data_IF_419398307597
#
_entry.id   IF_419398307597
#
_cell.length_a   1.000
_cell.length_b   1.000
_cell.length_c   1.000
_cell.angle_alpha   90.00
_cell.angle_beta   90.00
_cell.angle_gamma   90.00
#
_symmetry.space_group_name_H-M   'P 1'
#
loop_
_entity.id
_entity.type
_entity.pdbx_description
1 polymer ?
#
# COMPACT_ATOMS: atom_id res chain seq x y z
N UNK A 1 -12.89 -12.50 12.20
CA UNK A 1 -13.49 -13.24 11.66
C UNK A 1 -12.76 -13.85 11.58
N UNK A 2 -12.27 -14.96 11.66
CA UNK A 2 -10.26 -15.41 10.99
C UNK A 2 -10.72 -16.06 9.28
N UNK A 3 -10.46 -15.95 8.50
CA UNK A 3 -10.62 -16.18 7.36
C UNK A 3 -9.51 -17.12 6.98
N UNK A 4 -9.64 -18.49 6.44
CA UNK A 4 -8.95 -19.78 5.74
C UNK A 4 -8.56 -19.74 4.65
N UNK A 5 -9.75 -18.98 3.65
CA UNK A 5 -9.45 -19.33 2.36
C UNK A 5 -10.18 -18.30 1.65
N UNK A 6 -9.79 -17.87 0.77
CA UNK A 6 -10.29 -16.31 -0.02
C UNK A 6 -11.56 -16.64 -1.23
N UNK A 7 -11.80 -18.49 -0.90
CA UNK A 7 -13.45 -18.95 -1.70
C UNK A 7 -14.51 -19.04 -0.69
N UNK A 8 -14.46 -18.36 0.33
CA UNK A 8 -15.00 -18.41 1.31
C UNK A 8 -16.31 -17.64 1.28
N UNK A 9 -17.66 -17.81 1.33
CA UNK A 9 -18.49 -16.56 1.00
C UNK A 9 -19.11 -16.16 2.64
N UNK A 10 -19.58 -14.77 2.31
CA UNK A 10 -20.55 -14.60 4.08
C UNK A 10 -21.79 -14.28 2.92
N UNK A 11 -22.98 -14.42 3.83
CA UNK A 11 -24.31 -14.97 3.96
C UNK A 11 -24.58 -13.52 4.64
N UNK A 12 -25.02 -12.43 4.37
CA UNK A 12 -25.52 -11.46 5.42
C UNK A 12 -27.29 -11.43 4.72
N UNK A 13 -27.90 -11.78 6.19
CA UNK A 13 -29.56 -11.85 5.90
C UNK A 13 -30.11 -10.76 7.00
N UNK A 14 -30.86 -9.74 6.40
CA UNK A 14 -31.72 -8.77 6.81
C UNK A 14 -33.24 -9.33 7.32
N UNK A 15 -33.53 -8.94 8.65
CA UNK A 15 -34.36 -9.50 9.64
C UNK A 15 -35.23 -7.72 9.85
N UNK A 16 -36.40 -8.07 9.48
CA UNK A 16 -37.22 -7.03 10.02
C UNK A 16 -37.73 -7.49 11.82
N UNK A 17 -37.35 -6.72 12.63
CA UNK A 17 -37.99 -7.08 14.09
C UNK A 17 -39.73 -6.56 14.40
N UNK A 18 -40.46 -6.99 14.19
CA UNK A 18 -41.66 -7.15 14.72
C UNK A 18 -41.91 -7.86 15.68
N UNK A 19 -43.19 -7.53 16.50
CA UNK A 19 -43.74 -7.94 17.90
C UNK A 19 -44.26 -9.39 17.27
N UNK A 20 -44.71 -9.28 16.19
CA UNK A 20 -45.41 -10.38 16.26
C UNK A 20 -45.15 -12.05 15.05
N UNK A 21 -44.34 -11.52 13.69
CA UNK A 21 -43.72 -12.52 13.42
C UNK A 21 -42.29 -11.85 12.57
N UNK A 22 -41.14 -11.93 12.94
CA UNK A 22 -39.88 -11.54 11.91
C UNK A 22 -39.98 -12.88 11.04
N UNK A 23 -40.41 -11.98 9.69
CA UNK A 23 -40.09 -12.18 8.09
C UNK A 23 -38.71 -11.36 7.82
N UNK A 24 -38.30 -12.43 6.98
CA UNK A 24 -36.68 -11.88 6.13
C UNK A 24 -37.20 -11.28 5.23
N UNK A 25 -36.15 -9.87 5.78
CA UNK A 25 -36.65 -8.68 4.18
C UNK A 25 -35.45 -9.15 3.22
N UNK A 26 -34.52 -9.89 3.09
CA UNK A 26 -33.74 -10.19 2.20
C UNK A 26 -32.56 -11.15 2.62
N UNK A 27 -31.66 -11.62 1.41
CA UNK A 27 -30.61 -11.87 1.89
C UNK A 27 -29.48 -11.81 0.84
N UNK A 28 -27.75 -11.21 1.05
CA UNK A 28 -26.64 -11.04 0.12
C UNK A 28 -25.78 -12.13 0.33
N UNK A 29 -25.11 -12.37 -0.79
CA UNK A 29 -24.28 -13.62 -0.46
C UNK A 29 -23.18 -12.65 -1.29
N UNK A 30 -21.80 -12.37 -0.19
CA UNK A 30 -20.42 -11.69 -0.80
C UNK A 30 -19.30 -12.83 -0.72
N UNK A 31 -18.76 -12.94 -1.88
CA UNK A 31 -17.11 -13.97 -1.41
C UNK A 31 -16.34 -13.26 -1.16
N UNK A 32 -15.49 -13.64 -0.46
CA UNK A 32 -14.44 -13.30 0.81
C UNK A 32 -13.42 -12.19 -0.30
N UNK A 33 -12.92 -13.13 -1.63
CA UNK A 33 -12.27 -12.57 -2.53
C UNK A 33 -12.53 -11.04 -2.93
N UNK A 34 -13.78 -10.88 -2.82
CA UNK A 34 -14.00 -9.18 -3.24
C UNK A 34 -13.84 -8.26 -1.90
N UNK A 35 -13.90 -8.83 -0.59
CA UNK A 35 -13.99 -8.11 0.34
C UNK A 35 -12.64 -7.43 0.67
N UNK A 36 -11.26 -8.59 0.33
CA UNK A 36 -9.67 -8.58 0.62
C UNK A 36 -9.44 -7.78 -0.18
N UNK A 37 -9.80 -7.77 -1.53
CA UNK A 37 -9.50 -6.34 -2.76
C UNK A 37 -8.78 -5.20 -1.48
N UNK A 38 -7.48 -4.49 -1.98
CA UNK A 38 -6.89 -3.66 -1.02
C UNK A 38 -6.92 -3.53 0.25
N UNK A 39 -6.75 -4.56 0.85
CA UNK A 39 -6.82 -4.96 2.22
C UNK A 39 -8.35 -4.05 2.64
N UNK A 40 -9.52 -3.95 2.31
CA UNK A 40 -11.01 -3.66 2.44
C UNK A 40 -11.72 -3.33 1.37
N UNK A 41 -12.70 -2.84 1.26
CA UNK A 41 -13.82 -2.83 0.40
C UNK A 41 -14.79 -1.85 1.25
N UNK A 42 -15.17 -0.62 0.38
CA UNK A 42 -16.58 0.17 0.61
C UNK A 42 -17.38 0.13 -0.60
N UNK A 43 -18.63 -0.49 0.05
CA UNK A 43 -19.76 -0.87 -1.77
C UNK A 43 -21.07 -1.21 -1.42
N UNK A 44 -22.03 -1.22 -1.83
CA UNK A 44 -23.17 -1.16 -1.80
C UNK A 44 -23.39 -2.21 -2.26
N UNK A 45 -24.14 -3.08 -1.74
CA UNK A 45 -24.76 -4.99 -2.53
C UNK A 45 -26.03 -4.57 -1.97
N UNK A 46 -26.42 -5.19 -3.01
CA UNK A 46 -27.84 -5.65 -3.67
C UNK A 46 -28.41 -6.82 -2.62
N UNK A 47 -29.28 -6.59 -1.58
CA UNK A 47 -30.25 -7.88 -0.93
C UNK A 47 -31.89 -7.96 -2.12
N UNK A 48 -31.46 -9.14 -2.15
CA UNK A 48 -32.61 -10.40 -3.01
C UNK A 48 -33.37 -10.56 -2.02
N UNK A 49 -34.34 -10.69 -2.80
CA UNK A 49 -36.03 -11.47 -1.56
C UNK A 49 -36.98 -11.40 -2.70
N UNK A 50 -37.31 -13.06 -2.50
CA UNK A 50 -37.75 -14.10 -3.57
C UNK A 50 -37.76 -13.65 -5.04
N UNK A 51 -36.09 -14.10 -5.41
CA UNK A 51 -35.52 -13.07 -6.96
C UNK A 51 -35.96 -11.65 -7.14
N UNK A 52 -36.28 -10.79 -6.49
CA UNK A 52 -36.37 -9.62 -6.21
C UNK A 52 -35.46 -9.07 -5.66
N UNK A 53 -34.91 -7.91 -6.56
CA UNK A 53 -33.95 -6.64 -5.43
C UNK A 53 -34.88 -6.04 -4.07
N UNK A 54 -34.13 -5.92 -3.34
CA UNK A 54 -35.22 -5.51 -2.16
C UNK A 54 -35.30 -4.26 -1.57
N UNK A 55 -33.47 -3.82 -2.15
CA UNK A 55 -32.83 -2.71 -1.58
C UNK A 55 -31.07 -2.90 -1.25
N UNK A 56 -30.28 -2.47 -0.67
CA UNK A 56 -29.02 -2.07 -1.36
C UNK A 56 -28.83 -1.69 0.24
N UNK A 57 -27.27 -2.67 0.76
CA UNK A 57 -26.98 -2.26 1.92
C UNK A 57 -25.23 -1.69 1.75
N UNK A 58 -25.10 -0.67 1.98
CA UNK A 58 -23.71 -0.22 2.08
C UNK A 58 -22.54 -1.10 2.92
N UNK A 59 -21.74 -1.82 2.95
CA UNK A 59 -20.70 -2.46 3.57
C UNK A 59 -19.35 -2.14 3.73
N UNK A 60 -18.53 -1.39 4.71
CA UNK A 60 -17.44 -1.20 5.26
C UNK A 60 -16.69 -2.20 5.49
N UNK A 61 -15.17 -2.67 4.87
CA UNK A 61 -14.59 -3.88 5.42
C UNK A 61 -13.03 -3.44 5.43
N UNK A 62 -12.23 -4.31 6.19
CA UNK A 62 -10.99 -3.91 6.44
C UNK A 62 -10.55 -5.17 6.17
N UNK A 63 -9.61 -5.57 5.73
CA UNK A 63 -8.50 -6.88 5.51
C UNK A 63 -7.20 -6.91 6.00
N UNK A 64 -6.84 -7.41 6.92
CA UNK A 64 -5.51 -7.36 7.93
C UNK A 64 -5.14 -8.33 7.79
N UNK A 65 -3.85 -8.29 6.57
CA UNK A 65 -3.44 -10.20 6.79
C UNK A 65 -2.99 -10.79 7.88
N UNK A 66 -2.86 -11.77 8.01
CA UNK A 66 -1.57 -12.34 9.40
C UNK A 66 0.14 -11.88 9.31
N UNK A 67 0.84 -11.29 7.80
CA UNK A 67 1.75 -11.45 7.48
C UNK A 67 2.00 -9.90 6.85
N UNK A 68 1.31 -8.96 6.96
CA UNK A 68 1.56 -7.56 6.72
C UNK A 68 1.31 -7.32 5.43
N UNK A 69 1.27 -5.96 4.79
CA UNK A 69 0.95 -5.86 3.36
C UNK A 69 2.47 -5.82 3.08
N UNK A 70 2.93 -6.84 2.06
CA UNK A 70 3.94 -7.03 0.93
C UNK A 70 3.99 -5.33 0.01
N UNK A 71 3.34 -5.16 0.15
CA UNK A 71 3.63 -3.07 -0.31
C UNK A 71 4.17 -2.82 0.82
N UNK A 72 3.67 -2.52 1.52
CA UNK A 72 4.06 -1.54 3.15
C UNK A 72 5.89 -1.80 3.16
N UNK A 73 6.14 -3.21 2.86
CA UNK A 73 7.27 -3.79 3.24
C UNK A 73 8.22 -3.71 2.25
N UNK A 74 7.57 -3.32 0.60
CA UNK A 74 8.47 -3.19 -0.55
C UNK A 74 8.64 -1.65 -0.45
N UNK A 75 7.54 -0.74 0.10
CA UNK A 75 7.76 0.92 -0.14
C UNK A 75 8.82 0.88 0.66
N UNK A 76 8.71 0.08 2.20
CA UNK A 76 9.89 0.52 3.39
C UNK A 76 11.57 0.45 2.86
N UNK A 77 11.16 -0.54 2.01
CA UNK A 77 12.96 -1.33 1.55
C UNK A 77 13.12 -0.16 0.15
N UNK A 78 12.17 -0.01 -0.83
CA UNK A 78 12.31 0.97 -1.57
C UNK A 78 13.33 2.39 -1.01
N UNK A 79 12.05 3.16 -0.05
CA UNK A 79 12.91 4.03 0.52
C UNK A 79 13.73 4.28 1.14
N UNK A 80 14.26 3.37 2.02
CA UNK A 80 15.95 2.95 2.62
C UNK A 80 16.78 2.93 1.44
N UNK A 81 16.37 1.97 0.31
CA UNK A 81 17.33 2.23 -1.13
C UNK A 81 17.40 3.27 -0.88
N UNK A 82 16.63 4.32 -1.27
CA UNK A 82 17.05 5.99 -2.26
C UNK A 82 17.38 6.65 -1.31
N UNK A 83 17.65 6.79 0.21
CA UNK A 83 17.82 7.46 0.93
C UNK A 83 19.63 7.05 1.31
N UNK A 84 19.76 6.06 0.98
CA UNK A 84 21.19 5.07 0.94
C UNK A 84 21.87 5.62 -0.53
N UNK A 85 21.16 5.67 -1.44
CA UNK A 85 22.05 6.14 -2.56
C UNK A 85 21.75 7.49 -2.78
N UNK A 86 21.04 8.34 -2.34
CA UNK A 86 21.09 9.75 -2.04
C UNK A 86 22.44 10.26 -1.20
N UNK A 87 22.28 9.57 -0.20
CA UNK A 87 23.59 9.80 0.75
C UNK A 87 24.97 9.42 -0.45
N UNK A 88 25.24 8.44 -0.51
CA UNK A 88 26.05 7.76 -1.50
C UNK A 88 26.31 8.88 -2.49
N UNK A 89 25.79 9.46 -3.01
CA UNK A 89 25.61 10.68 -4.35
C UNK A 89 26.10 11.83 -3.99
N UNK A 90 24.95 12.08 -2.65
CA UNK A 90 26.08 13.82 -2.36
C UNK A 90 27.61 13.58 -1.57
N UNK A 91 28.16 12.42 -0.49
CA UNK A 91 29.56 11.91 -0.60
C UNK A 91 30.25 11.78 -2.03
N UNK A 92 29.33 11.05 -2.88
CA UNK A 92 30.22 11.26 -4.07
C UNK A 92 31.17 12.14 -5.12
N UNK A 93 29.83 13.28 -4.53
CA UNK A 93 29.74 14.57 -4.99
C UNK A 93 30.76 15.65 -4.13
N UNK A 94 30.56 15.33 -3.31
CA UNK A 94 31.40 16.35 -2.38
C UNK A 94 33.28 15.64 -2.54
N UNK A 95 33.58 14.57 -2.45
CA UNK A 95 34.82 13.71 -2.73
C UNK A 95 35.17 13.79 -4.26
N UNK A 96 33.94 14.17 -5.42
CA UNK A 96 34.95 14.78 -6.80
C UNK A 96 35.03 16.06 -6.79
N UNK A 97 34.22 17.26 -5.95
CA UNK A 97 34.63 18.91 -5.57
C UNK A 97 36.23 18.24 -5.26
N UNK A 98 36.15 17.77 -3.95
CA UNK A 98 37.87 17.65 -3.14
C UNK A 98 38.75 17.54 -4.27
N UNK A 99 38.22 16.55 -5.38
CA UNK A 99 39.22 15.81 -5.78
C UNK A 99 39.84 17.28 -7.11
N UNK A 100 38.65 17.43 -7.72
CA UNK A 100 39.13 18.81 -8.85
C UNK A 100 39.64 20.18 -7.88
N UNK A 101 38.97 20.16 -6.39
CA UNK A 101 40.04 21.27 -6.03
C UNK A 101 41.38 20.96 -5.86
N UNK A 102 41.81 19.78 -5.31
CA UNK A 102 43.22 19.20 -5.24
C UNK A 102 43.83 18.92 -6.43
N UNK A 103 43.06 18.75 -7.81
CA UNK A 103 43.61 18.93 -8.73
C UNK A 103 43.81 20.20 -9.88
N UNK A 104 43.35 21.11 -9.27
CA UNK A 104 43.36 22.20 -9.70
C UNK A 104 44.89 23.19 -8.91
N UNK A 105 44.98 22.63 -7.21
CA UNK A 105 45.52 23.16 -6.79
C UNK A 105 47.26 22.65 -7.16
N UNK A 106 47.34 21.39 -7.50
CA UNK A 106 48.29 20.93 -7.78
C UNK A 106 48.78 21.50 -9.39
N UNK A 107 47.90 21.78 -10.27
CA UNK A 107 48.01 22.20 -11.60
C UNK A 107 49.07 24.14 -11.41
N UNK A 108 48.35 24.31 -10.68
CA UNK A 108 48.42 25.85 -10.35
C UNK A 108 50.01 25.77 -9.69
N UNK A 109 50.57 24.75 -9.12
CA UNK A 109 51.59 25.05 -7.93
C UNK A 109 53.01 24.34 -9.19
N UNK A 110 52.35 23.19 -9.96
CA UNK A 110 53.38 23.00 -11.06
C UNK A 110 53.28 24.33 -12.13
N UNK A 111 52.45 24.96 -12.28
CA UNK A 111 52.30 26.15 -13.50
C UNK A 111 53.75 27.23 -12.85
N UNK A 112 53.46 27.82 -11.74
CA UNK A 112 54.76 28.25 -11.08
C UNK A 112 55.89 28.16 -10.81
N UNK A 113 56.21 26.39 -10.09
CA UNK A 113 56.95 25.90 -10.61
C UNK A 113 57.79 25.94 -11.94
N UNK A 114 57.27 25.70 -13.01
CA UNK A 114 57.78 25.52 -14.29
C UNK A 114 57.80 27.86 -14.91
N UNK A 115 57.20 28.18 -14.52
CA UNK A 115 57.80 30.03 -14.39
C UNK A 115 59.11 29.87 -13.62
N UNK A 116 59.19 29.50 -12.73
CA UNK A 116 60.71 30.17 -11.77
C UNK A 116 62.03 29.64 -12.28
N UNK A 117 61.67 28.48 -12.91
CA UNK A 117 62.92 28.28 -14.23
C UNK A 117 63.20 28.93 -15.07
#
# INVERSE_FOLDING_TARGET
MEVTSPTDEIVLRVWDQDLTTSDAVGFTKIKLSSLMINCGVEDWFTIMYDNKPAGEIRITTTFEPKGGNQYDEMLAKYEEQQERLQKEADEARAHAAQLQEQLEATRQQLEQEREAQ
#
